data_IF_751355271214
#
_entry.id   IF_751355271214
#
_cell.length_a   1.000
_cell.length_b   1.000
_cell.length_c   1.000
_cell.angle_alpha   90.00
_cell.angle_beta   90.00
_cell.angle_gamma   90.00
#
_symmetry.space_group_name_H-M   'P 1'
#
loop_
_entity.id
_entity.type
_entity.pdbx_description
1 polymer ?
#
# COMPACT_ATOMS: atom_id res chain seq x y z
N UNK A 1 24.06 -40.07 -17.25
CA UNK A 1 23.92 -40.07 -15.52
C UNK A 1 25.01 -40.08 -15.05
N UNK A 2 26.00 -39.08 -14.31
CA UNK A 2 26.76 -39.43 -12.89
C UNK A 2 26.63 -37.45 -12.87
N UNK A 3 25.86 -36.79 -11.98
CA UNK A 3 26.34 -36.66 -10.56
C UNK A 3 26.61 -35.05 -10.67
N UNK A 4 25.59 -34.10 -10.15
CA UNK A 4 25.34 -33.63 -8.89
C UNK A 4 26.14 -32.25 -8.34
N UNK A 5 24.82 -31.73 -8.00
CA UNK A 5 25.77 -30.65 -6.97
C UNK A 5 26.79 -29.42 -7.23
N UNK A 6 27.34 -28.69 -8.07
CA UNK A 6 28.46 -27.76 -8.14
C UNK A 6 28.37 -26.35 -7.72
N UNK A 7 27.21 -25.67 -7.73
CA UNK A 7 27.21 -24.18 -7.34
C UNK A 7 26.44 -23.87 -6.21
N UNK A 8 26.31 -24.53 -5.23
CA UNK A 8 25.64 -24.29 -3.81
C UNK A 8 26.71 -23.68 -2.70
N UNK A 9 26.80 -22.21 -2.45
CA UNK A 9 27.50 -21.84 -1.09
C UNK A 9 26.56 -22.11 -0.26
N UNK A 10 26.83 -22.60 0.89
CA UNK A 10 26.02 -22.74 2.13
C UNK A 10 26.91 -21.97 3.66
N UNK A 11 26.35 -21.31 3.83
CA UNK A 11 26.45 -20.80 5.26
C UNK A 11 25.50 -21.00 6.01
N UNK A 12 25.94 -22.03 7.33
CA UNK A 12 25.72 -23.00 8.10
C UNK A 12 25.24 -22.06 9.13
N UNK A 13 23.93 -22.74 9.99
CA UNK A 13 23.67 -22.05 11.24
C UNK A 13 24.45 -22.71 12.35
N UNK A 14 24.86 -22.18 13.43
CA UNK A 14 24.23 -20.78 13.74
C UNK A 14 25.28 -19.89 14.04
N UNK A 15 25.99 -19.90 12.70
CA UNK A 15 26.83 -18.37 12.90
C UNK A 15 26.45 -16.86 12.56
N UNK A 16 26.86 -16.44 12.81
CA UNK A 16 26.73 -14.87 12.82
C UNK A 16 28.12 -14.48 11.61
N UNK A 17 28.17 -13.74 10.79
CA UNK A 17 29.49 -13.09 9.79
C UNK A 17 28.82 -11.68 9.96
N UNK A 18 29.85 -11.13 9.81
CA UNK A 18 30.26 -9.72 10.10
C UNK A 18 30.89 -9.87 8.71
N UNK A 19 30.06 -8.27 8.24
CA UNK A 19 30.20 -8.64 6.64
C UNK A 19 31.04 -6.75 6.56
N UNK A 20 31.72 -6.49 6.38
CA UNK A 20 32.57 -5.22 6.38
C UNK A 20 32.76 -4.40 5.33
N UNK A 21 32.28 -5.57 4.37
CA UNK A 21 32.10 -4.60 2.80
C UNK A 21 31.21 -5.43 1.96
N UNK A 22 30.86 -5.22 1.04
CA UNK A 22 29.85 -5.76 -0.03
C UNK A 22 29.77 -6.93 -0.36
N UNK A 23 28.89 -8.22 -0.65
CA UNK A 23 28.79 -9.46 -1.43
C UNK A 23 28.34 -9.80 -2.60
N UNK A 24 28.95 -9.33 -3.41
CA UNK A 24 28.60 -9.11 -4.98
C UNK A 24 28.67 -10.37 -5.22
N UNK A 25 27.68 -11.23 -5.75
CA UNK A 25 26.90 -11.71 -6.77
C UNK A 25 26.40 -11.58 -7.97
N UNK A 26 27.85 -12.07 -8.98
CA UNK A 26 27.15 -11.62 -10.51
C UNK A 26 26.70 -12.41 -11.43
N UNK A 27 26.91 -14.05 -11.05
CA UNK A 27 27.20 -14.96 -11.82
C UNK A 27 25.60 -16.06 -11.15
N UNK A 28 25.62 -16.73 -11.58
CA UNK A 28 24.10 -17.86 -11.16
C UNK A 28 25.01 -18.56 -10.56
N UNK A 29 24.12 -18.56 -9.26
CA UNK A 29 24.87 -19.26 -7.91
C UNK A 29 23.61 -19.84 -6.98
N UNK A 30 23.24 -20.88 -6.55
CA UNK A 30 22.56 -20.98 -5.48
C UNK A 30 22.91 -20.58 -4.16
N UNK A 31 22.39 -20.06 -3.62
CA UNK A 31 22.62 -19.85 -1.87
C UNK A 31 21.41 -20.55 -0.76
N UNK A 32 22.23 -20.89 0.11
CA UNK A 32 21.64 -21.37 1.10
C UNK A 32 22.43 -21.13 2.30
N UNK A 33 22.37 -19.70 2.78
CA UNK A 33 22.45 -18.91 4.07
C UNK A 33 21.83 -19.23 5.36
N UNK A 34 22.03 -20.05 5.79
CA UNK A 34 21.14 -20.14 6.96
C UNK A 34 21.55 -19.57 8.42
N UNK A 35 22.89 -18.93 8.32
CA UNK A 35 23.59 -18.02 8.98
C UNK A 35 22.94 -16.65 9.21
N UNK A 36 23.19 -15.90 10.33
CA UNK A 36 22.90 -14.54 10.17
C UNK A 36 24.17 -13.52 9.56
N UNK A 37 23.51 -12.52 9.15
CA UNK A 37 24.15 -11.23 8.43
C UNK A 37 24.36 -10.56 8.99
N UNK A 38 26.09 -9.58 9.98
CA UNK A 38 25.24 -8.27 10.52
C UNK A 38 26.46 -7.69 9.34
N UNK A 39 25.85 -6.58 8.79
CA UNK A 39 26.61 -5.57 8.10
C UNK A 39 27.44 -4.88 9.13
N UNK A 40 28.82 -4.66 8.76
CA UNK A 40 29.31 -3.81 9.78
C UNK A 40 29.72 -2.06 9.61
N UNK A 41 29.19 -1.93 7.93
CA UNK A 41 29.95 -0.11 7.61
C UNK A 41 28.59 0.41 8.18
N UNK A 42 28.75 1.86 7.76
CA UNK A 42 27.95 2.90 7.87
C UNK A 42 27.24 3.10 6.83
N UNK A 43 27.65 2.89 5.58
CA UNK A 43 27.41 3.05 4.35
C UNK A 43 27.36 1.73 3.18
N UNK A 44 26.37 1.98 2.34
CA UNK A 44 26.89 1.08 1.11
C UNK A 44 25.65 0.27 1.13
N UNK A 45 26.10 -0.76 0.85
CA UNK A 45 25.20 -1.95 0.61
C UNK A 45 25.97 -4.12 0.83
N UNK A 46 24.82 -4.28 1.69
CA UNK A 46 25.26 -5.64 2.17
C UNK A 46 25.55 -6.67 0.99
N UNK A 47 24.53 -7.28 0.77
CA UNK A 47 24.48 -8.11 -0.83
C UNK A 47 24.00 -7.41 -1.90
N UNK A 48 24.83 -7.73 -3.25
CA UNK A 48 23.93 -7.43 -4.37
C UNK A 48 24.65 -8.51 -5.10
N UNK A 49 23.19 -8.78 -6.13
CA UNK A 49 23.04 -9.57 -7.28
C UNK A 49 22.83 -8.59 -8.26
N UNK A 50 23.55 -9.60 -9.43
CA UNK A 50 23.35 -9.37 -10.77
C UNK A 50 24.45 -8.32 -11.41
N UNK A 51 24.89 -7.68 -12.13
CA UNK A 51 25.56 -6.72 -12.96
C UNK A 51 24.59 -5.78 -13.67
N UNK A 52 25.48 -4.69 -13.77
CA UNK A 52 25.22 -2.98 -14.19
C UNK A 52 24.37 -2.84 -15.37
N UNK A 53 25.06 -3.54 -15.97
CA UNK A 53 24.78 -3.88 -17.27
C UNK A 53 24.67 -5.18 -17.89
N UNK A 54 23.27 -5.42 -18.46
CA UNK A 54 22.82 -7.32 -19.09
C UNK A 54 22.31 -7.70 -18.33
N UNK A 55 21.15 -8.42 -18.90
CA UNK A 55 20.34 -9.27 -18.10
C UNK A 55 21.16 -10.60 -17.49
N UNK A 56 20.66 -11.32 -16.96
CA UNK A 56 21.38 -12.40 -16.08
C UNK A 56 20.30 -13.01 -15.28
N UNK A 57 20.10 -14.85 -15.23
CA UNK A 57 19.38 -15.61 -15.09
C UNK A 57 20.47 -15.78 -13.43
N UNK A 58 19.43 -16.21 -12.39
CA UNK A 58 19.91 -16.65 -11.06
C UNK A 58 19.15 -17.93 -10.14
N UNK A 59 19.65 -18.48 -9.24
CA UNK A 59 19.12 -19.63 -9.16
C UNK A 59 18.55 -19.08 -7.99
N UNK A 60 18.41 -20.18 -7.00
CA UNK A 60 17.37 -20.13 -5.85
C UNK A 60 18.22 -19.65 -4.73
N UNK A 61 17.86 -18.25 -3.92
CA UNK A 61 18.24 -17.48 -3.13
C UNK A 61 17.69 -17.69 -1.80
N UNK A 62 18.53 -17.94 -0.62
CA UNK A 62 18.16 -17.98 0.73
C UNK A 62 18.99 -17.93 1.29
N UNK A 63 18.55 -16.01 2.25
CA UNK A 63 19.12 -15.81 3.34
C UNK A 63 18.19 -15.70 4.33
N UNK A 64 18.59 -16.03 5.71
CA UNK A 64 17.94 -16.18 6.56
C UNK A 64 17.44 -14.74 7.37
N UNK A 65 19.08 -14.74 7.53
CA UNK A 65 18.84 -13.48 8.76
C UNK A 65 19.94 -12.07 8.27
N UNK A 66 19.34 -10.77 8.29
CA UNK A 66 20.35 -9.19 7.53
C UNK A 66 20.44 -8.44 8.81
N UNK A 67 21.18 -8.46 9.29
CA UNK A 67 21.19 -7.12 10.55
C UNK A 67 21.91 -6.06 9.75
N UNK A 68 21.46 -4.73 9.80
CA UNK A 68 22.59 -3.54 10.00
C UNK A 68 23.06 -3.09 11.30
N UNK A 69 23.55 -1.61 11.37
CA UNK A 69 23.43 -0.54 12.35
C UNK A 69 22.63 0.24 12.90
N UNK A 70 21.37 0.18 12.51
CA UNK A 70 20.57 0.73 12.62
C UNK A 70 19.71 0.07 13.94
N UNK A 71 18.71 1.40 14.94
CA UNK A 71 18.85 0.31 16.47
C UNK A 71 17.53 0.93 16.78
N UNK A 72 16.90 2.02 15.93
CA UNK A 72 15.36 2.08 16.29
C UNK A 72 14.52 2.66 15.20
N UNK A 73 13.18 2.72 14.95
CA UNK A 73 12.59 3.51 14.43
C UNK A 73 12.95 4.35 13.44
N UNK A 74 13.38 4.71 11.77
CA UNK A 74 14.24 5.67 11.67
C UNK A 74 13.01 6.59 11.58
N UNK A 75 13.61 7.93 11.61
CA UNK A 75 13.29 9.50 11.74
C UNK A 75 13.07 9.75 9.87
N UNK A 76 14.12 9.19 9.06
CA UNK A 76 14.23 10.15 8.11
C UNK A 76 15.00 8.79 6.79
N UNK A 77 15.14 9.01 5.73
CA UNK A 77 15.51 7.99 5.01
C UNK A 77 16.97 8.50 5.08
N UNK A 78 18.44 8.20 4.84
CA UNK A 78 19.43 8.11 4.25
C UNK A 78 20.01 8.15 3.45
N UNK A 79 19.87 9.26 2.24
CA UNK A 79 20.34 8.16 0.96
C UNK A 79 21.31 7.53 0.84
N UNK A 80 22.67 8.14 1.14
CA UNK A 80 23.89 7.72 1.17
C UNK A 80 24.27 6.34 2.39
N UNK A 81 22.73 6.17 3.33
CA UNK A 81 23.25 5.38 4.18
C UNK A 81 23.35 3.73 4.02
N UNK A 82 23.33 2.59 4.71
CA UNK A 82 23.39 1.52 4.41
C UNK A 82 21.90 0.89 4.18
N UNK A 83 22.35 0.24 2.77
CA UNK A 83 21.41 -1.13 1.72
C UNK A 83 21.58 -2.55 2.20
N UNK A 84 20.55 -3.22 2.58
CA UNK A 84 20.67 -4.92 2.57
C UNK A 84 20.77 -4.96 1.62
N UNK A 85 19.96 -5.11 0.82
CA UNK A 85 20.13 -6.34 -0.38
C UNK A 85 19.98 -5.18 -1.72
N UNK A 86 20.90 -5.84 -2.68
CA UNK A 86 19.95 -4.72 -3.63
C UNK A 86 19.91 -6.10 -5.37
N UNK A 87 19.39 -5.88 -6.26
CA UNK A 87 18.94 -6.51 -7.17
C UNK A 87 19.32 -5.88 -8.58
N UNK A 88 20.06 -6.08 -9.27
CA UNK A 88 20.36 -5.55 -10.61
C UNK A 88 20.48 -6.57 -11.57
N UNK A 89 18.94 -6.04 -12.80
CA UNK A 89 19.50 -6.91 -14.09
C UNK A 89 19.45 -8.16 -13.92
N UNK A 90 18.68 -9.07 -12.48
CA UNK A 90 18.69 -10.28 -12.31
C UNK A 90 17.70 -10.90 -12.10
N UNK A 91 17.17 -11.85 -12.92
CA UNK A 91 16.15 -13.12 -12.25
C UNK A 91 16.14 -13.78 -11.57
N UNK A 92 15.46 -14.72 -10.78
CA UNK A 92 15.58 -15.86 -10.09
C UNK A 92 13.89 -16.81 -10.20
N UNK A 93 14.37 -17.95 -9.73
CA UNK A 93 13.30 -18.62 -9.45
C UNK A 93 12.26 -18.53 -8.30
N UNK A 94 13.51 -18.13 -7.05
CA UNK A 94 12.97 -18.15 -6.33
C UNK A 94 13.86 -17.04 -5.08
N UNK A 95 13.30 -16.14 -4.40
CA UNK A 95 14.44 -15.36 -3.42
C UNK A 95 13.85 -14.93 -2.40
N UNK A 96 14.39 -15.84 -1.41
CA UNK A 96 13.76 -15.68 -0.01
C UNK A 96 15.34 -14.82 0.78
N UNK A 97 14.40 -14.44 2.14
CA UNK A 97 15.00 -13.53 3.30
C UNK A 97 13.89 -13.55 4.42
N UNK A 98 14.42 -14.75 5.50
CA UNK A 98 13.75 -14.52 6.18
C UNK A 98 13.28 -13.01 7.41
N UNK A 99 14.77 -12.49 7.67
CA UNK A 99 14.48 -11.20 8.12
C UNK A 99 15.17 -10.23 7.49
N UNK A 100 15.23 -9.11 7.47
CA UNK A 100 16.08 -7.83 7.26
C UNK A 100 15.90 -6.77 8.07
N UNK A 101 16.57 -6.32 9.38
CA UNK A 101 16.33 -5.41 9.83
C UNK A 101 17.67 -3.78 9.52
N UNK A 102 16.87 -2.64 10.51
CA UNK A 102 18.29 -1.74 10.70
C UNK A 102 19.14 -1.39 9.61
N UNK A 103 18.76 -0.91 8.52
CA UNK A 103 19.73 -0.51 7.50
C UNK A 103 18.64 1.08 6.98
N UNK A 104 19.87 2.16 6.91
CA UNK A 104 19.31 3.42 7.03
C UNK A 104 18.64 3.93 5.93
N UNK A 105 19.16 3.34 4.90
CA UNK A 105 18.50 3.57 3.23
C UNK A 105 17.49 2.41 2.58
N UNK A 106 17.80 1.72 2.61
CA UNK A 106 16.93 0.58 1.86
C UNK A 106 16.96 -0.84 2.88
N UNK A 107 16.30 -1.47 2.57
CA UNK A 107 16.01 -3.29 3.27
C UNK A 107 16.49 -3.76 1.89
N UNK A 108 15.37 -3.78 0.98
CA UNK A 108 15.42 -4.40 -0.35
C UNK A 108 15.36 -3.37 -1.62
N UNK A 109 16.60 -3.32 -2.65
CA UNK A 109 15.97 -2.43 -4.23
C UNK A 109 16.29 -3.54 -4.95
N UNK A 110 15.37 -3.45 -5.61
CA UNK A 110 15.49 -3.59 -7.39
C UNK A 110 15.30 -2.42 -8.24
N UNK A 111 16.60 -2.81 -8.60
CA UNK A 111 17.19 -1.73 -9.84
C UNK A 111 16.95 -2.81 -11.27
N UNK A 112 15.93 -1.95 -11.94
CA UNK A 112 15.84 -2.66 -13.41
C UNK A 112 16.03 -1.27 -14.55
N UNK A 113 16.60 -0.56 -13.95
CA UNK A 113 17.31 0.73 -15.03
C UNK A 113 18.20 0.35 -15.94
N UNK A 114 18.67 -0.51 -16.13
CA UNK A 114 20.05 -0.86 -17.03
C UNK A 114 20.12 -0.68 -18.52
N UNK A 115 21.07 -0.45 -19.13
CA UNK A 115 21.55 -0.09 -20.22
C UNK A 115 21.09 -0.94 -21.44
N UNK A 116 19.94 -1.56 -22.15
CA UNK A 116 20.12 -2.32 -23.08
C UNK A 116 18.83 -2.37 -23.94
N UNK A 117 18.74 -1.77 -25.14
CA UNK A 117 16.97 -2.12 -25.63
C UNK A 117 16.01 -2.98 -25.52
N UNK A 118 15.10 -2.57 -25.00
CA UNK A 118 14.32 -4.06 -24.79
C UNK A 118 14.24 -5.35 -24.15
N UNK A 119 14.75 -5.15 -22.52
CA UNK A 119 14.71 -6.02 -21.63
C UNK A 119 13.64 -6.12 -20.79
N UNK A 120 12.92 -6.99 -20.25
CA UNK A 120 12.40 -7.16 -18.76
C UNK A 120 13.83 -7.80 -17.84
N UNK A 121 14.54 -6.51 -16.81
CA UNK A 121 15.21 -7.39 -16.54
C UNK A 121 15.26 -8.01 -15.27
N UNK A 122 14.29 -7.95 -14.29
CA UNK A 122 14.07 -8.31 -12.97
C UNK A 122 12.60 -8.82 -13.46
N UNK A 123 12.10 -10.04 -13.84
CA UNK A 123 11.09 -10.53 -14.02
C UNK A 123 10.38 -11.73 -13.56
N UNK A 124 9.00 -11.78 -13.44
CA UNK A 124 8.73 -13.70 -13.30
C UNK A 124 9.12 -14.17 -11.84
N UNK A 125 10.03 -13.22 -11.01
CA UNK A 125 10.64 -13.47 -9.74
C UNK A 125 9.32 -14.03 -8.62
N UNK A 126 9.55 -15.06 -8.26
CA UNK A 126 9.00 -14.88 -6.48
C UNK A 126 9.82 -14.51 -5.67
N UNK A 127 9.30 -13.54 -4.59
CA UNK A 127 10.42 -13.21 -3.72
C UNK A 127 9.48 -14.02 -2.37
N UNK A 128 10.22 -14.47 -1.52
CA UNK A 128 9.46 -14.58 -0.08
C UNK A 128 9.79 -14.36 1.38
N UNK A 129 9.74 -12.87 1.71
CA UNK A 129 10.16 -12.27 2.37
C UNK A 129 9.75 -12.35 3.85
N UNK A 130 10.37 -12.62 4.80
CA UNK A 130 9.80 -12.60 6.40
C UNK A 130 9.13 -11.45 6.84
N UNK A 131 10.45 -10.93 7.76
CA UNK A 131 10.05 -9.48 8.79
C UNK A 131 11.43 -8.74 7.85
N UNK A 132 10.48 -7.35 7.78
CA UNK A 132 11.35 -6.21 7.04
C UNK A 132 10.80 -5.15 8.18
N UNK A 133 12.01 -4.78 9.10
CA UNK A 133 11.50 -3.79 10.21
C UNK A 133 12.81 -2.94 10.39
N UNK A 134 12.68 -1.70 10.85
CA UNK A 134 13.84 -0.56 10.99
C UNK A 134 14.85 0.02 9.77
N UNK A 135 13.73 -0.21 8.86
CA UNK A 135 14.53 0.51 7.81
C UNK A 135 14.28 1.65 7.31
N UNK A 136 14.87 2.76 6.57
CA UNK A 136 14.25 3.72 5.57
C UNK A 136 13.46 3.94 4.56
N UNK A 137 13.73 2.55 3.98
CA UNK A 137 12.46 1.90 3.27
C UNK A 137 12.61 0.42 3.40
N UNK A 138 11.93 -0.45 3.34
CA UNK A 138 11.21 -1.85 3.38
C UNK A 138 11.61 -2.39 1.97
N UNK A 139 10.76 -1.56 0.60
CA UNK A 139 11.06 -2.63 -0.62
C UNK A 139 11.17 -1.06 -1.49
N UNK A 140 12.12 -0.84 -2.06
CA UNK A 140 11.63 -0.02 -3.17
C UNK A 140 12.23 -1.17 -4.64
N UNK A 141 11.42 -0.93 -5.78
CA UNK A 141 11.61 -1.03 -7.27
C UNK A 141 11.70 -0.08 -8.06
N UNK A 142 12.45 0.03 -9.07
CA UNK A 142 12.59 1.53 -10.04
C UNK A 142 12.94 0.30 -10.84
N UNK A 143 11.60 0.96 -11.87
CA UNK A 143 11.23 0.57 -13.52
C UNK A 143 11.30 2.04 -14.55
N UNK A 144 11.89 1.91 -16.14
CA UNK A 144 11.60 2.57 -16.89
C UNK A 144 10.25 2.74 -17.43
N UNK A 145 10.12 1.51 -18.33
CA UNK A 145 8.80 1.16 -18.72
C UNK A 145 9.43 -0.12 -19.32
N UNK A 146 8.39 -0.82 -19.88
CA UNK A 146 8.68 -2.20 -20.16
C UNK A 146 9.46 -2.03 -21.45
N UNK A 147 9.35 -1.70 -22.31
CA UNK A 147 10.39 -1.15 -23.46
C UNK A 147 11.72 -0.86 -23.24
N UNK A 148 12.29 0.13 -22.10
CA UNK A 148 13.67 0.40 -21.76
C UNK A 148 14.22 -0.16 -20.39
N UNK A 149 13.72 -0.99 -20.10
CA UNK A 149 14.04 -2.07 -18.93
C UNK A 149 13.71 -1.84 -17.29
N UNK A 150 12.96 -3.05 -16.78
CA UNK A 150 12.26 -2.65 -15.81
C UNK A 150 12.17 -3.72 -14.73
N UNK A 151 11.48 -3.74 -13.60
CA UNK A 151 11.28 -4.54 -12.81
C UNK A 151 9.63 -5.11 -12.55
N UNK A 152 9.18 -5.95 -13.17
CA UNK A 152 7.97 -6.44 -13.81
C UNK A 152 7.41 -7.78 -13.33
N UNK A 153 6.30 -8.23 -13.24
CA UNK A 153 5.51 -9.10 -13.01
C UNK A 153 5.97 -10.08 -11.88
N UNK A 154 6.30 -9.31 -11.20
CA UNK A 154 7.05 -9.75 -9.97
C UNK A 154 6.04 -10.37 -9.14
N UNK A 155 5.92 -11.40 -8.35
CA UNK A 155 5.35 -11.97 -6.85
C UNK A 155 5.94 -12.09 -5.66
N UNK A 156 5.40 -11.12 -4.72
CA UNK A 156 5.76 -10.51 -3.51
C UNK A 156 5.29 -10.96 -2.44
N UNK A 157 5.69 -12.50 -1.91
CA UNK A 157 5.14 -12.97 -0.48
C UNK A 157 5.74 -12.42 0.78
N UNK A 158 4.75 -11.34 1.46
CA UNK A 158 5.90 -11.05 2.69
C UNK A 158 4.93 -11.08 3.70
N UNK A 159 6.00 -11.68 5.30
CA UNK A 159 5.33 -12.03 5.94
C UNK A 159 4.77 -10.81 6.58
N UNK A 160 6.06 -9.88 7.13
CA UNK A 160 5.73 -8.29 8.22
C UNK A 160 6.74 -7.43 7.45
N UNK A 161 5.87 -6.13 7.53
CA UNK A 161 6.62 -5.07 7.26
C UNK A 161 6.24 -3.71 7.82
N UNK A 162 7.13 -3.19 8.73
CA UNK A 162 6.80 -2.69 9.90
C UNK A 162 7.58 -1.88 10.07
N UNK A 163 7.41 -0.53 10.67
CA UNK A 163 8.72 0.40 11.88
C UNK A 163 9.56 0.57 10.87
N UNK A 164 9.25 0.90 9.35
CA UNK A 164 10.18 1.43 8.26
C UNK A 164 9.73 2.83 7.97
N UNK A 165 10.23 3.79 7.65
CA UNK A 165 10.14 5.16 7.49
C UNK A 165 9.24 5.28 6.24
N UNK A 166 9.53 4.03 4.84
CA UNK A 166 8.39 3.94 3.99
C UNK A 166 7.95 2.48 4.00
N UNK A 167 7.23 1.48 4.08
CA UNK A 167 7.04 0.15 3.97
C UNK A 167 7.35 -0.45 2.25
N UNK A 168 6.86 0.51 1.63
CA UNK A 168 7.12 -0.20 -0.56
C UNK A 168 6.79 1.52 -0.88
N UNK A 169 7.89 1.44 -1.55
CA UNK A 169 7.77 2.06 -2.89
C UNK A 169 8.19 1.85 -4.36
N UNK A 170 6.83 1.97 -5.16
CA UNK A 170 6.75 1.39 -6.73
C UNK A 170 7.14 2.42 -7.31
N UNK A 171 8.30 2.68 -7.90
CA UNK A 171 9.24 3.54 -8.75
C UNK A 171 9.12 5.33 -7.82
N UNK A 172 9.10 6.42 -8.93
CA UNK A 172 9.71 7.28 -8.17
C UNK A 172 8.66 8.68 -8.79
N UNK A 173 8.76 9.82 -8.08
CA UNK A 173 7.74 10.85 -9.01
C UNK A 173 7.95 10.99 -10.27
N UNK A 174 7.03 11.48 -11.40
CA UNK A 174 7.62 11.85 -12.55
C UNK A 174 7.65 10.23 -13.37
N UNK A 175 7.64 8.98 -13.24
CA UNK A 175 7.86 7.80 -13.57
C UNK A 175 6.85 7.40 -13.91
N UNK A 176 6.34 6.94 -15.47
CA UNK A 176 4.97 6.26 -15.46
C UNK A 176 5.18 5.11 -16.30
N UNK A 177 6.43 3.89 -15.19
CA UNK A 177 6.40 2.50 -15.65
C UNK A 177 5.06 1.73 -15.20
N UNK A 178 5.07 0.93 -16.46
CA UNK A 178 4.34 -0.13 -16.49
C UNK A 178 5.15 -1.06 -15.39
N UNK A 179 4.52 -1.20 -14.43
CA UNK A 179 4.92 -2.82 -13.22
C UNK A 179 4.39 -4.16 -13.17
N UNK A 180 3.41 -3.74 -13.01
CA UNK A 180 2.32 -4.75 -13.17
C UNK A 180 2.83 -6.03 -12.00
N UNK A 181 3.04 -5.74 -10.88
CA UNK A 181 3.16 -6.63 -9.65
C UNK A 181 2.06 -7.12 -8.54
N UNK A 182 2.30 -8.42 -8.28
CA UNK A 182 1.57 -8.73 -6.84
C UNK A 182 2.21 -9.23 -5.97
N UNK A 183 1.66 -7.90 -4.86
CA UNK A 183 2.41 -8.13 -3.71
C UNK A 183 1.12 -8.59 -2.40
N UNK A 184 1.58 -9.72 -1.95
CA UNK A 184 0.91 -10.03 -0.71
C UNK A 184 1.44 -10.12 0.66
N UNK A 185 1.17 -9.52 1.23
CA UNK A 185 1.62 -8.42 2.52
C UNK A 185 0.62 -9.20 3.87
N UNK A 186 0.93 -10.16 4.43
CA UNK A 186 0.50 -10.93 5.48
C UNK A 186 -0.34 -9.48 6.93
N UNK A 187 1.09 -8.89 7.24
CA UNK A 187 0.63 -7.71 7.94
C UNK A 187 1.80 -6.98 7.95
N UNK A 188 1.53 -5.37 7.83
CA UNK A 188 2.07 -4.19 7.64
C UNK A 188 1.61 -3.21 9.04
N UNK A 189 2.71 -2.76 9.23
CA UNK A 189 2.56 -1.24 10.21
C UNK A 189 1.31 -0.73 9.99
N UNK A 190 0.70 0.35 10.34
CA UNK A 190 -0.25 0.95 10.44
C UNK A 190 -0.34 2.62 11.79
N UNK A 191 1.19 2.03 12.08
CA UNK A 191 1.11 3.70 12.71
C UNK A 191 2.08 4.55 12.12
N UNK A 192 2.56 5.87 12.49
CA UNK A 192 3.33 6.54 12.34
C UNK A 192 3.04 7.25 11.04
N UNK A 193 2.12 7.52 9.71
CA UNK A 193 1.66 7.54 8.70
C UNK A 193 2.90 6.87 7.68
N UNK A 194 3.13 5.64 7.95
CA UNK A 194 3.79 4.78 7.21
C UNK A 194 3.19 4.26 6.30
N UNK A 195 3.54 3.67 4.95
CA UNK A 195 2.65 3.02 4.02
C UNK A 195 3.19 2.81 2.74
N UNK A 196 2.76 2.45 1.58
CA UNK A 196 3.12 2.36 0.18
C UNK A 196 2.74 3.65 -0.84
N UNK A 197 3.87 3.84 -1.13
CA UNK A 197 4.13 4.85 -2.34
C UNK A 197 4.20 4.16 -3.44
N UNK A 198 3.01 4.42 -3.88
CA UNK A 198 3.24 4.20 -5.77
C UNK A 198 2.72 5.66 -6.71
N UNK A 199 3.76 5.09 -7.94
CA UNK A 199 3.86 5.76 -9.09
C UNK A 199 4.02 5.09 -10.32
N UNK A 200 3.80 3.72 -9.67
CA UNK A 200 4.24 3.03 -11.37
C UNK A 200 2.64 2.40 -11.07
N UNK A 201 2.64 1.75 -12.27
CA UNK A 201 0.98 1.35 -12.91
C UNK A 201 0.94 -0.09 -12.63
N UNK A 202 -0.42 -0.72 -13.00
CA UNK A 202 -0.92 -1.91 -12.91
C UNK A 202 -0.65 -2.86 -11.82
N UNK A 203 -0.43 -2.69 -10.58
CA UNK A 203 0.37 -3.28 -9.36
C UNK A 203 -1.02 -3.77 -7.98
N UNK A 204 -0.82 -4.95 -8.17
CA UNK A 204 -1.74 -5.33 -7.05
C UNK A 204 -0.94 -5.79 -5.85
N UNK A 205 -2.10 -5.26 -4.95
CA UNK A 205 -1.54 -5.83 -3.50
C UNK A 205 -2.83 -6.23 -2.52
N UNK A 206 -2.74 -7.12 -2.01
CA UNK A 206 -3.35 -7.50 -0.57
C UNK A 206 -2.74 -7.66 0.56
N UNK A 207 -3.01 -6.55 1.41
CA UNK A 207 -2.60 -5.95 2.75
C UNK A 207 -3.14 -6.34 4.02
N UNK A 208 -2.81 -7.30 5.09
CA UNK A 208 -3.24 -7.40 6.14
C UNK A 208 -2.27 -6.05 7.38
N UNK A 209 -3.13 -6.05 8.22
CA UNK A 209 -2.58 -5.33 9.49
C UNK A 209 -2.54 -6.20 10.86
N UNK A 210 -1.18 -5.12 11.19
CA UNK A 210 -0.63 -5.65 12.61
C UNK A 210 -1.55 -5.25 13.58
N UNK A 211 -2.99 -5.41 13.89
CA UNK A 211 -3.74 -5.26 14.83
C UNK A 211 -3.75 -3.35 15.28
N UNK A 212 -4.96 -3.07 15.50
CA UNK A 212 -5.06 -1.49 16.20
C UNK A 212 -4.08 -1.26 17.31
N UNK A 213 -3.99 -0.07 17.06
CA UNK A 213 -2.60 0.01 18.89
C UNK A 213 -3.83 0.59 19.71
N UNK A 214 -2.94 0.63 20.96
CA UNK A 214 -3.92 0.60 22.40
C UNK A 214 -4.70 1.53 22.36
N UNK A 215 -5.08 2.21 22.03
CA UNK A 215 -6.13 3.40 21.46
C UNK A 215 -7.53 2.57 20.78
N UNK A 216 -7.36 1.07 20.30
CA UNK A 216 -8.21 0.83 19.39
C UNK A 216 -8.43 1.23 18.04
N UNK A 217 -7.42 2.51 17.46
CA UNK A 217 -7.07 2.96 15.98
C UNK A 217 -6.50 2.55 15.38
N UNK A 218 -6.40 1.97 14.17
CA UNK A 218 -5.64 1.79 13.04
C UNK A 218 -5.47 2.83 11.84
N UNK A 219 -4.45 3.83 11.98
CA UNK A 219 -4.13 4.76 11.25
C UNK A 219 -3.13 4.50 9.83
N UNK A 220 -3.65 3.73 9.07
CA UNK A 220 -2.84 3.66 7.64
C UNK A 220 -2.77 4.73 7.09
N UNK A 221 -1.94 5.72 6.60
CA UNK A 221 -1.49 5.96 5.68
C UNK A 221 -1.17 5.60 3.95
N UNK A 222 -2.01 5.46 3.76
CA UNK A 222 -1.98 4.83 1.78
C UNK A 222 -1.61 5.57 0.41
N UNK A 223 -0.28 6.34 0.43
CA UNK A 223 -0.25 7.42 -0.90
C UNK A 223 -0.52 6.94 -2.11
N UNK A 224 -1.40 7.13 -2.79
CA UNK A 224 -0.96 6.79 -4.27
C UNK A 224 -0.91 8.50 -4.72
N UNK A 225 0.31 8.45 -5.75
CA UNK A 225 0.80 9.73 -6.30
C UNK A 225 0.00 9.52 -7.25
N UNK A 226 -0.22 11.12 -7.54
CA UNK A 226 -0.22 11.39 -8.90
C UNK A 226 -0.43 10.62 -10.16
N UNK A 227 0.84 10.08 -10.71
CA UNK A 227 1.08 9.46 -11.93
C UNK A 227 0.58 7.98 -11.66
N UNK A 228 0.62 7.09 -10.37
CA UNK A 228 -0.11 5.86 -10.50
C UNK A 228 -1.39 6.07 -11.06
N UNK A 229 -1.58 4.87 -12.25
CA UNK A 229 -2.70 4.34 -12.50
C UNK A 229 -2.96 2.80 -12.40
N UNK A 230 -4.39 2.46 -12.83
CA UNK A 230 -4.84 0.88 -12.86
C UNK A 230 -3.93 0.27 -11.85
N UNK A 231 -3.93 0.72 -10.69
CA UNK A 231 -3.40 0.05 -9.27
C UNK A 231 -4.44 -0.68 -8.91
N UNK A 232 -4.43 -1.83 -7.79
CA UNK A 232 -5.45 -2.74 -7.38
C UNK A 232 -5.07 -2.64 -5.83
N UNK A 233 -5.69 -2.27 -4.81
CA UNK A 233 -5.20 -2.49 -2.91
C UNK A 233 -6.50 -3.32 -2.68
N UNK A 234 -6.46 -4.56 -2.10
CA UNK A 234 -7.30 -4.94 -1.37
C UNK A 234 -6.92 -4.95 0.21
N UNK A 235 -7.65 -4.84 0.99
CA UNK A 235 -7.10 -5.39 2.48
C UNK A 235 -8.18 -6.21 3.16
N UNK A 236 -6.87 -7.09 3.62
CA UNK A 236 -7.63 -8.62 3.82
C UNK A 236 -8.66 -8.57 5.25
N UNK A 237 -8.34 -7.70 5.93
CA UNK A 237 -9.14 -7.32 7.72
C UNK A 237 -9.58 -6.07 7.61
N UNK A 238 -10.45 -5.98 8.59
CA UNK A 238 -10.74 -4.71 8.55
C UNK A 238 -9.85 -3.90 9.51
N UNK A 239 -9.96 -2.53 8.48
CA UNK A 239 -9.03 -1.28 8.57
C UNK A 239 -9.91 -0.33 9.15
N UNK A 240 -10.06 -0.46 10.42
CA UNK A 240 -11.16 0.21 11.62
C UNK A 240 -11.39 1.72 11.28
N UNK A 241 -10.15 2.36 10.98
CA UNK A 241 -9.95 3.78 11.05
C UNK A 241 -9.45 4.06 9.91
N UNK A 242 -9.69 5.51 9.29
CA UNK A 242 -8.85 6.34 8.63
C UNK A 242 -7.90 6.03 7.85
N UNK A 243 -8.16 5.31 6.45
CA UNK A 243 -7.24 4.91 5.26
C UNK A 243 -7.32 6.50 4.91
N UNK A 244 -5.97 7.43 5.03
CA UNK A 244 -5.78 8.35 4.21
C UNK A 244 -5.11 7.93 3.12
N UNK A 245 -6.07 7.85 1.47
CA UNK A 245 -5.60 8.12 0.20
C UNK A 245 -5.59 9.37 -0.25
N UNK A 246 -4.39 9.66 -0.57
CA UNK A 246 -4.58 10.60 -1.40
C UNK A 246 -4.98 10.26 -2.91
N UNK A 247 -5.64 10.34 -3.87
CA UNK A 247 -5.90 10.03 -5.14
C UNK A 247 -4.59 10.78 -6.10
N UNK A 248 -3.88 9.76 -6.46
CA UNK A 248 -3.39 10.51 -7.63
C UNK A 248 -3.73 9.57 -9.04
N UNK A 249 -3.36 9.68 -10.24
CA UNK A 249 -3.97 9.13 -11.51
C UNK A 249 -5.20 8.26 -11.47
N UNK A 250 -5.34 7.78 -12.53
CA UNK A 250 -6.85 7.64 -13.44
C UNK A 250 -6.75 6.04 -12.85
N UNK A 251 -7.70 5.23 -12.86
CA UNK A 251 -8.51 3.85 -12.21
C UNK A 251 -7.56 3.36 -11.46
N UNK A 252 -7.56 4.13 -10.64
CA UNK A 252 -6.84 2.87 -9.00
C UNK A 252 -7.89 2.42 -8.68
N UNK A 253 -8.18 0.96 -8.04
CA UNK A 253 -9.15 0.57 -7.40
C UNK A 253 -8.48 0.24 -5.80
N UNK A 254 -9.57 0.29 -4.98
CA UNK A 254 -9.22 -0.05 -3.35
C UNK A 254 -10.66 -0.69 -3.44
N UNK A 255 -10.47 -2.04 -2.65
CA UNK A 255 -10.99 -2.75 -1.60
C UNK A 255 -11.03 -3.28 -0.49
N UNK A 256 -11.76 -2.64 0.53
CA UNK A 256 -11.50 -2.96 1.71
C UNK A 256 -12.74 -4.05 2.10
N UNK A 257 -12.19 -4.51 3.21
CA UNK A 257 -12.88 -5.77 3.66
C UNK A 257 -14.45 -5.10 3.83
N UNK A 258 -15.24 -5.99 4.01
CA UNK A 258 -16.67 -5.24 4.54
C UNK A 258 -16.70 -4.76 6.14
N UNK A 259 -17.12 -3.68 6.46
CA UNK A 259 -16.78 -3.42 8.24
C UNK A 259 -18.21 -4.72 8.68
N UNK A 260 -17.61 -4.99 9.57
CA UNK A 260 -18.09 -5.70 10.04
C UNK A 260 -19.63 -5.62 10.51
N UNK A 261 -20.32 -7.18 10.86
CA UNK A 261 -21.98 -6.63 10.68
C UNK A 261 -22.12 -6.00 11.73
N UNK A 262 -21.23 -6.08 12.69
CA UNK A 262 -21.63 -4.72 13.94
C UNK A 262 -21.88 -3.02 12.98
N UNK A 263 -21.65 -2.85 12.25
CA UNK A 263 -21.95 -1.90 11.41
C UNK A 263 -22.61 -1.55 10.52
N UNK A 264 -23.61 -2.96 10.27
CA UNK A 264 -25.29 -2.44 9.72
C UNK A 264 -25.77 -1.92 11.06
N UNK A 265 -26.48 -1.27 9.79
CA UNK A 265 -26.97 0.63 10.21
C UNK A 265 -27.34 1.11 11.64
N UNK A 266 -26.74 2.28 11.85
CA UNK A 266 -27.96 2.97 13.35
C UNK A 266 -29.33 2.82 12.47
N UNK A 267 -30.28 2.40 12.04
CA UNK A 267 -31.76 2.72 11.63
C UNK A 267 -31.93 3.85 12.73
N UNK A 268 -32.01 5.26 12.35
CA UNK A 268 -32.77 6.50 13.40
C UNK A 268 -31.89 7.71 12.99
N UNK A 269 -30.59 8.07 12.60
CA UNK A 269 -30.18 9.34 12.70
C UNK A 269 -31.49 9.81 12.48
N UNK A 270 -32.06 10.37 13.09
CA UNK A 270 -33.15 11.67 12.88
C UNK A 270 -32.07 12.72 11.90
N UNK A 271 -32.93 13.47 10.86
CA UNK A 271 -32.37 14.54 10.28
C UNK A 271 -33.33 15.90 11.08
N UNK A 272 -32.25 16.89 11.55
CA UNK A 272 -32.89 18.13 11.85
C UNK A 272 -32.59 18.81 10.09
N UNK A 273 -33.69 19.63 10.13
CA UNK A 273 -33.54 20.49 8.95
C UNK A 273 -32.20 21.21 9.17
N UNK A 274 -30.90 21.79 7.74
CA UNK A 274 -30.27 22.59 8.22
C UNK A 274 -28.93 22.22 9.32
N UNK A 275 -29.08 20.87 9.78
CA UNK A 275 -27.73 20.16 10.42
C UNK A 275 -26.63 19.34 9.20
N UNK A 276 -25.50 19.34 9.84
CA UNK A 276 -24.64 19.17 8.83
C UNK A 276 -24.03 17.93 9.34
N UNK A 277 -24.13 16.91 8.52
CA UNK A 277 -23.94 15.27 8.86
C UNK A 277 -22.52 15.00 8.22
N UNK A 278 -21.40 14.36 9.01
CA UNK A 278 -20.34 13.99 8.61
C UNK A 278 -20.11 12.37 8.10
N UNK A 279 -19.29 12.30 7.30
CA UNK A 279 -19.28 10.72 7.58
C UNK A 279 -17.90 10.17 7.72
N UNK A 280 -18.07 9.69 9.22
CA UNK A 280 -16.73 9.12 9.59
C UNK A 280 -16.06 8.25 9.57
N UNK A 281 -16.63 7.25 8.74
CA UNK A 281 -16.35 5.96 8.59
C UNK A 281 -14.94 5.97 7.91
N UNK A 282 -14.24 6.91 7.45
CA UNK A 282 -12.95 6.93 6.86
C UNK A 282 -12.94 6.03 4.97
N UNK A 283 -14.70 5.82 4.70
CA UNK A 283 -14.89 5.41 3.52
C UNK A 283 -15.66 5.80 2.94
N UNK A 284 -16.27 6.12 1.79
CA UNK A 284 -17.09 6.57 0.91
C UNK A 284 -18.29 5.85 1.62
N UNK A 285 -19.63 6.23 2.13
CA UNK A 285 -21.00 5.55 2.29
C UNK A 285 -21.95 6.21 1.22
N UNK A 286 -23.03 5.23 1.08
CA UNK A 286 -24.28 5.74 0.70
C UNK A 286 -25.79 6.29 1.46
N UNK A 287 -26.05 7.48 1.92
CA UNK A 287 -26.99 7.49 2.26
C UNK A 287 -28.17 7.36 2.05
N UNK A 288 -29.19 6.70 1.90
CA UNK A 288 -30.97 6.57 1.81
C UNK A 288 -31.29 6.87 2.79
N UNK A 289 -32.87 8.06 2.24
CA UNK A 289 -33.63 8.75 2.79
C UNK A 289 -34.74 8.78 2.42
N UNK A 290 -35.71 10.06 3.04
CA UNK A 290 -36.59 10.20 2.48
C UNK A 290 -37.25 11.74 3.29
N UNK A 291 -37.89 12.09 2.19
CA UNK A 291 -38.90 13.57 3.23
C UNK A 291 -40.02 13.47 2.81
N UNK A 292 -41.04 13.96 4.00
CA UNK A 292 -42.08 13.07 3.73
C UNK A 292 -42.67 15.12 4.05
N UNK A 293 -43.42 15.49 3.34
CA UNK A 293 -44.59 16.78 3.08
C UNK A 293 -45.66 16.92 3.81
N UNK A 294 -46.17 17.51 4.60
CA UNK A 294 -47.34 17.72 5.04
C UNK A 294 -48.70 18.77 4.31
N UNK A 295 -47.32 19.61 3.48
CA UNK A 295 -47.93 20.86 3.09
C UNK A 295 -47.19 20.89 1.72
N UNK A 296 -47.27 21.81 0.77
CA UNK A 296 -46.89 22.09 -0.44
C UNK A 296 -45.41 22.82 0.00
N UNK A 297 -43.94 21.97 -0.09
CA UNK A 297 -42.56 21.86 0.75
C UNK A 297 -41.64 22.20 -0.12
N UNK A 298 -40.54 23.06 -0.45
CA UNK A 298 -39.51 23.23 -0.85
C UNK A 298 -38.21 22.84 -0.35
N UNK A 299 -37.54 21.91 -0.33
CA UNK A 299 -36.11 21.40 0.56
C UNK A 299 -35.10 20.74 -0.81
N UNK A 300 -33.59 21.26 -0.09
CA UNK A 300 -32.53 21.08 -0.64
C UNK A 300 -31.58 20.18 -0.13
N UNK A 301 -30.86 19.27 -0.81
CA UNK A 301 -30.23 18.04 -0.33
C UNK A 301 -28.84 19.12 -0.79
N UNK A 302 -27.83 19.05 -0.07
CA UNK A 302 -26.16 19.65 0.02
C UNK A 302 -25.20 17.92 0.49
N UNK A 303 -24.23 18.07 -0.58
CA UNK A 303 -23.15 16.83 -0.21
C UNK A 303 -22.15 17.04 -0.61
N UNK A 304 -20.59 17.31 0.19
CA UNK A 304 -19.70 17.68 -0.64
C UNK A 304 -18.38 16.99 0.34
N UNK A 305 -17.24 17.05 -0.02
CA UNK A 305 -16.18 17.12 0.48
C UNK A 305 -15.77 17.71 1.60
N UNK A 306 -16.05 19.19 1.81
CA UNK A 306 -15.91 19.96 2.45
C UNK A 306 -16.97 20.53 3.19
N UNK A 307 -17.20 20.97 4.18
CA UNK A 307 -18.53 21.78 4.95
C UNK A 307 -18.76 22.97 4.82
N UNK A 308 -17.83 23.65 4.22
CA UNK A 308 -18.23 25.42 3.83
C UNK A 308 -18.67 25.22 2.41
N UNK A 309 -17.96 24.48 1.27
CA UNK A 309 -18.49 24.69 0.10
C UNK A 309 -19.67 23.47 -0.41
N UNK A 310 -20.23 22.80 0.08
CA UNK A 310 -21.11 21.36 0.12
C UNK A 310 -22.12 22.50 -1.28
N UNK A 311 -21.64 21.62 -2.30
CA UNK A 311 -22.99 22.05 -3.47
C UNK A 311 -24.36 21.59 -3.12
N UNK A 312 -25.27 21.87 -3.48
CA UNK A 312 -26.60 21.27 -3.82
C UNK A 312 -26.87 20.26 -4.96
N UNK A 313 -27.39 19.29 -4.27
CA UNK A 313 -27.35 17.91 -5.25
C UNK A 313 -28.73 17.64 -5.49
N UNK A 314 -29.96 18.02 -4.74
CA UNK A 314 -31.03 18.16 -5.05
C UNK A 314 -31.92 19.21 -4.74
N UNK A 315 -32.70 20.03 -5.64
CA UNK A 315 -33.34 21.05 -5.56
C UNK A 315 -34.89 21.20 -5.99
N UNK A 316 -35.42 20.52 -4.72
CA UNK A 316 -36.92 20.05 -5.22
C UNK A 316 -38.00 20.76 -4.57
N UNK A 317 -39.18 20.66 -5.05
CA UNK A 317 -40.51 21.29 -4.75
C UNK A 317 -41.24 19.94 -4.39
N UNK A 318 -41.79 19.45 -3.70
CA UNK A 318 -42.73 18.56 -3.17
C UNK A 318 -44.52 18.92 -2.62
N UNK A 319 -45.33 18.32 -3.53
CA UNK A 319 -46.62 18.68 -3.17
C UNK A 319 -47.14 18.35 -1.57
N UNK A 320 -48.09 18.55 -0.77
CA UNK A 320 -48.62 18.33 0.59
C UNK A 320 -48.67 16.30 0.30
N UNK A 321 -48.89 15.97 1.68
CA UNK A 321 -48.86 14.55 1.81
C UNK A 321 -48.17 13.89 0.49
N UNK A 322 -46.96 14.24 0.54
CA UNK A 322 -46.07 13.39 -0.75
C UNK A 322 -44.81 13.14 -0.26
N UNK A 323 -44.17 12.17 -0.48
CA UNK A 323 -42.76 11.66 0.38
C UNK A 323 -42.15 11.07 -1.09
N UNK A 324 -40.22 11.98 -0.89
CA UNK A 324 -38.99 11.94 -1.88
C UNK A 324 -38.50 11.06 -1.31
N UNK A 325 -38.08 9.89 -2.08
CA UNK A 325 -37.09 9.22 -2.23
C UNK A 325 -35.89 9.35 -2.48
N UNK A 326 -34.69 9.38 -1.32
CA UNK A 326 -33.29 10.19 -2.01
C UNK A 326 -32.30 9.52 -1.62
N UNK A 327 -31.45 9.11 -2.57
CA UNK A 327 -29.84 8.18 -2.46
C UNK A 327 -28.69 9.08 -3.05
N UNK A 328 -27.89 9.12 -1.66
CA UNK A 328 -26.40 9.85 -2.47
C UNK A 328 -25.06 9.19 -1.93
N UNK A 329 -24.47 9.60 -2.48
CA UNK A 329 -22.85 8.55 -1.93
C UNK A 329 -22.27 10.31 -1.24
N UNK A 330 -21.82 9.72 0.06
CA UNK A 330 -21.01 10.89 0.87
C UNK A 330 -19.59 10.39 0.62
N UNK A 331 -18.58 10.75 0.38
CA UNK A 331 -16.90 10.33 0.01
C UNK A 331 -16.64 10.45 1.64
N UNK A 332 -15.55 9.79 2.24
CA UNK A 332 -14.41 9.54 3.32
C UNK A 332 -14.42 10.77 3.62
N UNK A 333 -15.10 11.26 5.04
CA UNK A 333 -14.22 12.26 5.53
C UNK A 333 -15.64 13.81 4.90
N UNK A 334 -16.43 13.13 4.36
CA UNK A 334 -17.03 14.36 3.50
C UNK A 334 -18.49 14.62 3.96
N UNK A 335 -19.21 15.69 3.69
CA UNK A 335 -20.94 16.24 4.68
C UNK A 335 -21.57 16.13 3.85
N UNK A 336 -23.02 16.04 4.23
CA UNK A 336 -24.26 16.28 3.76
C UNK A 336 -25.26 16.95 4.74
N UNK A 337 -26.35 17.65 3.92
CA UNK A 337 -27.55 18.08 4.95
C UNK A 337 -28.62 18.07 4.24
N UNK A 338 -29.67 18.20 4.65
CA UNK A 338 -30.97 18.16 4.31
C UNK A 338 -31.68 19.67 4.67
N UNK A 339 -31.78 20.16 3.94
CA UNK A 339 -32.51 22.38 3.94
C UNK A 339 -33.49 22.31 4.04
N UNK A 340 -34.70 22.46 4.76
CA UNK A 340 -36.02 23.07 4.49
C UNK A 340 -35.30 24.49 3.91
N UNK A 341 -36.30 24.66 2.70
CA UNK A 341 -35.98 26.30 2.22
C UNK A 341 -37.80 26.96 2.49
N UNK A 342 -38.73 26.16 2.23
CA UNK A 342 -39.97 26.94 3.06
C UNK A 342 -40.58 25.37 3.13
N UNK A 343 -42.02 25.66 3.67
CA UNK A 343 -42.98 24.38 4.11
C UNK A 343 -42.79 23.56 5.75
N UNK A 344 -42.73 22.27 5.68
CA UNK A 344 -42.81 21.66 6.97
C UNK A 344 -42.61 20.43 6.46
N UNK A 345 -41.48 19.44 6.76
CA UNK A 345 -41.17 18.21 6.41
C UNK A 345 -40.24 17.74 7.53
N UNK A 346 -40.59 16.33 7.49
CA UNK A 346 -40.19 15.17 7.84
C UNK A 346 -38.95 14.71 7.46
N UNK A 347 -38.22 14.22 7.72
CA UNK A 347 -36.54 13.12 7.81
C UNK A 347 -37.11 12.08 8.06
N UNK A 348 -36.40 11.05 7.75
CA UNK A 348 -35.81 9.73 8.08
C UNK A 348 -34.61 9.52 6.98
N UNK A 349 -33.39 8.73 7.46
CA UNK A 349 -32.60 8.65 6.52
C UNK A 349 -31.93 6.76 7.26
N UNK A 350 -31.57 6.44 6.33
CA UNK A 350 -30.87 4.79 6.92
C UNK A 350 -29.45 4.77 5.99
N UNK A 351 -28.46 5.52 6.59
CA UNK A 351 -27.03 5.12 6.07
C UNK A 351 -26.21 3.85 5.68
N UNK A 352 -26.20 3.44 4.93
CA UNK A 352 -25.37 1.78 4.53
C UNK A 352 -24.00 2.22 4.07
N UNK A 353 -22.85 1.63 4.57
CA UNK A 353 -21.70 1.67 4.11
C UNK A 353 -21.71 1.16 2.24
N UNK A 354 -21.22 1.49 1.66
CA UNK A 354 -21.11 1.09 0.20
C UNK A 354 -20.21 -0.21 0.33
N UNK A 355 -20.30 -1.45 -0.44
CA UNK A 355 -19.89 -2.84 -0.35
C UNK A 355 -19.03 -2.49 -1.74
N UNK A 356 -18.69 -1.67 -2.27
CA UNK A 356 -18.20 -1.63 -3.74
C UNK A 356 -16.59 -1.48 -4.05
#
# INVERSE_FOLDING_TARGET
MAGGLRNTVVAPQPYVFSVGSEVKISSPIKLEFLASFHYTASTGTCFSFGQSAGWSNGYDVHIKNIYGNGGSFPTTVNTSGTTAIVIRNMTFSKFRVDCIQNFTNRALFCDGTGLSGYQQVIQHNHFILGQIVNNGIGITMLSLDAENSSCQVCRWDIQNVYQNYHNIQVDEPGRRASTSHTFYINSMDNQHGVGIDLYGMWNKFWVGFAGADETGTITTTLRVNASAEMNTIEFGNNAETSISISYGGKNNRIITAPPSTAYLPASGIGITSGVNNQNTYGVPITVYGYVVANASSHFQIFCGPQLSSMPVIYDMSIAGNSLFPFMLRVPAGGYYKVFTVSGTVAYSTVSYQDAS
#
